data_IF_582234938844
#
_entry.id   IF_582234938844
#
_cell.length_a   1.000
_cell.length_b   1.000
_cell.length_c   1.000
_cell.angle_alpha   90.00
_cell.angle_beta   90.00
_cell.angle_gamma   90.00
#
_symmetry.space_group_name_H-M   'P 1'
#
loop_
_entity.id
_entity.type
_entity.pdbx_description
1 polymer ?
#
# COMPACT_ATOMS: atom_id res chain seq x y z
N UNK A 1 -14.40 32.53 12.80
CA UNK A 1 -13.86 31.80 13.49
C UNK A 1 -13.09 31.03 13.33
N UNK A 2 -11.56 30.94 13.02
CA UNK A 2 -11.31 30.30 12.15
C UNK A 2 -10.92 29.04 12.89
N UNK A 3 -10.84 27.83 11.93
CA UNK A 3 -11.20 26.18 12.65
C UNK A 3 -9.79 25.94 13.37
N UNK A 4 -9.72 26.25 14.70
CA UNK A 4 -8.29 25.75 15.19
C UNK A 4 -8.07 24.41 14.98
N UNK A 5 -6.91 24.12 14.36
CA UNK A 5 -6.21 22.72 14.06
C UNK A 5 -5.75 22.25 15.34
N UNK A 6 -5.49 21.28 15.92
CA UNK A 6 -4.23 20.49 16.32
C UNK A 6 -3.68 19.62 16.13
N UNK A 7 -1.82 19.88 15.73
CA UNK A 7 -1.45 18.67 15.46
C UNK A 7 -1.47 17.20 16.52
N UNK A 8 -1.36 16.25 16.00
CA UNK A 8 -1.34 15.17 16.95
C UNK A 8 -0.02 14.45 15.97
N UNK A 9 0.65 13.84 16.89
CA UNK A 9 1.96 13.30 16.62
C UNK A 9 1.59 11.68 16.75
N UNK A 10 1.74 10.69 16.15
CA UNK A 10 2.02 9.23 16.36
C UNK A 10 3.13 8.60 16.88
N UNK A 11 3.42 7.40 17.92
CA UNK A 11 4.54 7.33 18.52
C UNK A 11 4.08 5.59 18.36
N UNK A 12 5.05 4.61 18.07
CA UNK A 12 6.86 4.87 17.77
C UNK A 12 6.58 4.89 15.91
N UNK A 13 5.38 5.54 15.21
CA UNK A 13 5.54 5.70 13.80
C UNK A 13 5.98 7.10 13.08
N UNK A 14 6.05 8.13 14.12
CA UNK A 14 5.97 9.56 13.58
C UNK A 14 5.75 9.87 12.97
N UNK A 15 4.66 9.59 12.70
CA UNK A 15 3.07 9.92 11.37
C UNK A 15 2.51 11.34 12.31
N UNK A 16 2.05 12.64 11.63
CA UNK A 16 1.08 12.86 12.17
C UNK A 16 0.16 13.67 11.09
N UNK A 17 -0.81 14.18 11.82
CA UNK A 17 -2.07 14.50 11.35
C UNK A 17 -2.94 15.62 11.93
N UNK A 18 -4.12 16.67 11.19
CA UNK A 18 -4.30 17.51 11.76
C UNK A 18 -5.60 17.16 12.22
N UNK A 19 -6.06 17.64 13.93
CA UNK A 19 -7.82 17.70 14.20
C UNK A 19 -8.38 18.79 14.64
N UNK A 20 -9.43 18.67 14.03
CA UNK A 20 -10.19 19.75 14.77
C UNK A 20 -10.68 19.85 15.82
N UNK A 21 -10.88 20.67 16.42
CA UNK A 21 -11.63 21.20 17.64
C UNK A 21 -12.73 20.59 18.28
N UNK A 22 -13.49 19.86 17.13
CA UNK A 22 -14.39 18.82 17.68
C UNK A 22 -14.49 17.01 17.24
N UNK A 23 -13.54 17.24 16.13
CA UNK A 23 -13.25 16.01 15.71
C UNK A 23 -12.80 15.00 16.74
N UNK A 24 -13.39 13.81 16.82
CA UNK A 24 -12.49 12.53 17.36
C UNK A 24 -11.39 12.21 16.76
N UNK A 25 -10.00 11.74 17.77
CA UNK A 25 -8.69 11.54 17.23
C UNK A 25 -8.54 10.59 15.83
N UNK A 26 -9.83 9.56 16.08
CA UNK A 26 -10.01 8.28 15.14
C UNK A 26 -10.42 8.71 13.45
N UNK A 27 -11.56 9.99 13.68
CA UNK A 27 -11.80 9.97 12.62
C UNK A 27 -10.88 10.72 11.89
N UNK A 28 -10.20 11.95 12.77
CA UNK A 28 -9.42 12.85 12.25
C UNK A 28 -8.03 12.22 11.89
N UNK A 29 -7.38 11.30 12.24
CA UNK A 29 -6.71 10.01 11.54
C UNK A 29 -7.22 9.37 9.94
N UNK A 30 -8.12 8.85 10.30
CA UNK A 30 -8.94 8.59 8.86
C UNK A 30 -8.72 9.30 8.10
N UNK A 31 -9.65 10.53 8.04
CA UNK A 31 -9.40 11.49 7.00
C UNK A 31 -8.23 12.17 6.72
N UNK A 32 -6.83 12.01 7.19
CA UNK A 32 -5.52 12.10 6.98
C UNK A 32 -4.94 10.79 6.45
N UNK A 33 -6.03 9.34 6.07
CA UNK A 33 -5.99 8.09 5.75
C UNK A 33 -5.10 7.45 6.47
N UNK A 34 -4.97 7.77 8.00
CA UNK A 34 -4.07 6.85 8.60
C UNK A 34 -4.68 6.13 9.85
N UNK A 35 -4.72 4.66 9.01
CA UNK A 35 -5.53 3.25 9.37
C UNK A 35 -5.34 3.02 10.90
N UNK A 36 -6.04 3.92 11.75
CA UNK A 36 -5.93 3.57 13.00
C UNK A 36 -6.63 1.99 13.34
N UNK A 37 -6.66 0.98 13.94
CA UNK A 37 -7.66 0.28 13.79
C UNK A 37 -8.77 0.33 14.71
N UNK A 38 -10.24 0.14 14.51
CA UNK A 38 -11.26 0.14 14.93
C UNK A 38 -12.13 -0.98 14.50
N UNK A 39 -13.00 -0.97 15.75
CA UNK A 39 -14.50 -1.95 15.32
C UNK A 39 -15.59 -1.10 15.71
N UNK A 40 -15.70 -0.71 17.24
CA UNK A 40 -16.93 -0.36 17.45
C UNK A 40 -17.39 1.04 17.54
N UNK A 41 -16.52 2.24 17.39
CA UNK A 41 -16.35 3.69 17.52
C UNK A 41 -17.35 4.11 18.61
N UNK A 42 -17.30 3.60 19.24
CA UNK A 42 -17.85 3.58 20.32
C UNK A 42 -17.05 3.73 22.22
N UNK A 43 -15.95 3.18 22.13
CA UNK A 43 -15.39 3.36 23.13
C UNK A 43 -15.16 1.92 23.54
N UNK A 44 -15.91 0.97 23.48
CA UNK A 44 -16.23 -0.54 24.03
C UNK A 44 -15.11 -1.71 23.75
N UNK A 45 -14.73 -1.48 22.37
CA UNK A 45 -13.63 -2.64 21.17
C UNK A 45 -12.21 -2.36 21.95
N UNK A 46 -12.00 -0.99 22.40
CA UNK A 46 -10.58 -0.72 22.97
C UNK A 46 -9.61 -0.76 21.77
N UNK A 47 -9.87 -1.22 20.34
CA UNK A 47 -8.89 -1.61 19.50
C UNK A 47 -8.48 -0.34 19.23
N UNK A 48 -9.04 1.39 19.32
CA UNK A 48 -7.90 2.24 18.99
C UNK A 48 -7.42 3.02 20.24
N UNK A 49 -6.92 2.27 20.96
CA UNK A 49 -6.21 2.62 21.97
C UNK A 49 -5.42 3.32 22.07
N UNK A 50 -4.91 4.21 22.25
CA UNK A 50 -3.73 5.16 22.44
C UNK A 50 -3.05 5.94 23.87
N UNK A 51 -1.89 5.87 24.71
CA UNK A 51 -1.46 6.12 25.69
C UNK A 51 -0.81 7.79 25.42
N UNK A 52 -1.36 8.63 25.73
CA UNK A 52 -1.02 10.36 25.50
C UNK A 52 0.48 10.14 26.34
N UNK A 53 1.01 11.25 25.29
CA UNK A 53 2.47 11.15 26.22
C UNK A 53 2.65 12.64 25.79
N UNK A 54 1.99 13.64 25.70
CA UNK A 54 2.32 15.40 25.73
C UNK A 54 0.58 15.52 24.83
N UNK A 55 0.18 16.56 25.77
CA UNK A 55 -0.17 17.26 25.45
C UNK A 55 -1.80 17.20 26.16
N UNK A 56 -3.12 17.81 26.19
CA UNK A 56 -4.71 17.23 26.66
C UNK A 56 -5.19 16.98 25.71
N UNK A 57 -5.98 15.86 26.65
CA UNK A 57 -7.35 15.29 25.21
C UNK A 57 -8.61 15.53 26.04
N UNK A 58 -9.66 15.46 25.53
CA UNK A 58 -11.00 15.43 26.60
C UNK A 58 -11.55 13.88 25.88
N UNK A 59 -11.90 13.34 27.12
CA UNK A 59 -12.80 11.99 26.94
C UNK A 59 -14.28 12.59 26.61
N UNK A 60 -15.16 12.62 25.29
CA UNK A 60 -15.92 12.53 24.80
C UNK A 60 -17.37 11.89 25.98
N UNK A 61 -17.07 10.79 26.49
CA UNK A 61 -17.88 10.28 27.48
C UNK A 61 -17.95 10.97 28.63
N UNK A 62 -17.43 10.89 28.98
CA UNK A 62 -17.15 11.42 30.72
C UNK A 62 -16.99 12.62 30.95
N UNK A 63 -16.60 13.56 29.94
CA UNK A 63 -16.36 14.81 29.73
C UNK A 63 -14.85 15.15 30.47
N UNK A 64 -14.04 14.74 30.75
CA UNK A 64 -13.04 14.52 31.85
C UNK A 64 -11.82 14.82 30.82
N UNK A 65 -10.99 15.45 31.48
CA UNK A 65 -9.50 15.71 30.53
C UNK A 65 -8.48 14.16 30.79
N UNK A 66 -7.89 14.16 29.73
CA UNK A 66 -6.92 12.56 30.01
C UNK A 66 -5.33 13.58 30.17
N UNK A 67 -4.54 12.97 31.21
CA UNK A 67 -3.30 13.23 32.19
C UNK A 67 -2.69 12.53 30.81
N UNK A 68 -1.47 12.74 31.01
CA UNK A 68 -0.37 12.74 30.68
C UNK A 68 0.03 11.75 30.90
N UNK A 69 0.53 10.07 30.23
CA UNK A 69 0.66 8.46 30.81
C UNK A 69 -0.61 7.59 30.60
N UNK A 70 -1.88 8.60 30.56
CA UNK A 70 -3.09 7.96 30.34
C UNK A 70 -3.55 7.26 29.29
N UNK A 71 -3.83 6.06 29.48
CA UNK A 71 -4.71 5.47 27.74
C UNK A 71 -6.20 6.45 27.50
N UNK A 72 -6.25 6.30 26.49
CA UNK A 72 -7.11 6.99 25.52
C UNK A 72 -7.89 6.20 24.38
N UNK A 73 -9.21 6.04 24.03
CA UNK A 73 -9.71 5.49 22.70
C UNK A 73 -9.74 6.61 21.71
N UNK A 74 -9.03 6.97 20.86
CA UNK A 74 -9.12 7.72 19.84
C UNK A 74 -10.66 8.13 19.47
N UNK A 75 -11.39 6.82 19.07
CA UNK A 75 -13.17 7.18 18.97
C UNK A 75 -13.81 7.80 19.71
N UNK A 76 -13.03 8.15 21.16
CA UNK A 76 -14.27 8.79 22.36
C UNK A 76 -13.33 10.34 23.13
N UNK A 77 -12.31 10.49 22.12
CA UNK A 77 -11.04 11.42 22.42
C UNK A 77 -11.06 12.77 21.26
N UNK A 78 -10.92 13.86 22.18
CA UNK A 78 -10.72 14.93 21.11
C UNK A 78 -9.46 15.91 21.76
N UNK A 79 -9.08 16.68 20.50
CA UNK A 79 -7.70 17.68 20.75
C UNK A 79 -8.24 19.03 21.62
N UNK A 80 -7.64 18.86 22.91
CA UNK A 80 -7.37 20.14 23.51
C UNK A 80 -6.01 21.05 22.99
N UNK A 81 -5.03 20.25 23.23
CA UNK A 81 -3.63 21.22 22.37
C UNK A 81 -3.38 19.95 21.31
N UNK A 82 -2.25 20.25 21.17
CA UNK A 82 -1.40 19.57 20.13
C UNK A 82 -0.79 18.76 21.07
N UNK A 83 -0.84 17.04 20.01
CA UNK A 83 -0.48 15.94 21.36
C UNK A 83 0.26 14.87 20.62
N UNK A 84 0.90 14.13 21.60
CA UNK A 84 1.92 13.05 20.88
C UNK A 84 1.32 12.28 21.99
N UNK A 85 1.04 11.01 20.80
CA UNK A 85 0.13 9.73 21.44
C UNK A 85 1.23 8.22 20.99
N UNK A 86 1.50 7.76 22.32
CA UNK A 86 1.99 6.12 21.69
C UNK A 86 0.89 5.45 20.89
N UNK A 87 0.99 4.74 19.99
CA UNK A 87 -0.04 3.56 19.65
C UNK A 87 0.61 2.25 18.40
N UNK A 88 0.88 1.50 19.07
CA UNK A 88 1.81 0.31 18.70
C UNK A 88 1.06 -0.04 17.51
N UNK A 89 -0.16 -0.05 16.87
CA UNK A 89 -0.88 -0.19 16.05
C UNK A 89 -0.62 0.55 15.05
N UNK A 90 -0.22 1.17 14.86
CA UNK A 90 -0.06 2.42 14.07
C UNK A 90 1.70 2.46 14.35
N UNK A 91 2.41 2.00 13.14
CA UNK A 91 3.81 2.09 12.64
C UNK A 91 4.12 2.55 11.82
N UNK A 92 5.28 3.66 11.48
CA UNK A 92 5.88 3.67 10.58
C UNK A 92 6.69 2.93 9.17
N UNK A 93 6.15 3.33 8.48
CA UNK A 93 6.99 2.28 7.20
C UNK A 93 8.43 1.90 7.70
N UNK A 94 8.08 0.69 7.38
CA UNK A 94 9.82 -0.11 7.83
C UNK A 94 10.03 -0.65 9.44
N UNK A 95 8.65 0.00 10.53
CA UNK A 95 8.77 -0.26 11.81
C UNK A 95 7.92 -1.66 12.00
N UNK A 96 7.57 -2.45 11.17
CA UNK A 96 6.67 -3.61 11.29
C UNK A 96 7.73 -4.92 10.99
N UNK A 97 7.89 -5.29 12.31
CA UNK A 97 8.13 -6.75 12.19
C UNK A 97 7.43 -7.72 11.38
N UNK A 98 7.95 -8.56 10.37
CA UNK A 98 7.49 -9.40 10.02
C UNK A 98 6.99 -10.59 11.02
N UNK A 99 5.38 -10.80 10.91
CA UNK A 99 4.75 -12.03 11.65
C UNK A 99 4.12 -13.09 10.66
N UNK A 100 4.18 -14.37 11.18
CA UNK A 100 3.86 -15.65 10.84
C UNK A 100 2.20 -15.31 11.19
N UNK A 101 1.72 -16.27 10.43
CA UNK A 101 -0.07 -16.11 10.34
C UNK A 101 -0.41 -17.16 9.53
N UNK A 102 -1.44 -18.15 10.26
CA UNK A 102 -2.22 -19.13 8.82
C UNK A 102 -2.95 -18.03 8.70
N UNK A 103 -3.37 -18.08 7.18
CA UNK A 103 -4.19 -17.50 6.25
C UNK A 103 -5.46 -18.55 6.50
N UNK A 104 -6.63 -18.42 6.01
CA UNK A 104 -7.35 -19.18 5.21
C UNK A 104 -7.48 -18.54 4.27
N UNK A 105 -8.07 -19.82 2.94
CA UNK A 105 -7.86 -19.48 1.19
C UNK A 105 -9.46 -19.43 1.13
N UNK A 106 -9.98 -18.04 0.96
CA UNK A 106 -11.56 -17.52 0.95
C UNK A 106 -11.55 -18.30 -0.72
N UNK A 107 -10.59 -17.75 -1.74
CA UNK A 107 -10.77 -18.15 -3.10
C UNK A 107 -9.74 -18.28 -4.08
N UNK A 108 -9.71 -19.00 -5.41
CA UNK A 108 -8.16 -19.17 -6.30
C UNK A 108 -8.80 -18.56 -7.27
N UNK A 109 -8.83 -17.64 -7.78
CA UNK A 109 -9.31 -17.70 -9.77
C UNK A 109 -8.35 -17.43 -10.77
N UNK A 110 -8.31 -18.16 -12.22
CA UNK A 110 -7.72 -17.26 -13.33
C UNK A 110 -8.65 -16.37 -13.41
N UNK A 111 -7.70 -14.85 -13.33
CA UNK A 111 -7.95 -13.60 -14.07
C UNK A 111 -7.56 -13.38 -15.47
N UNK A 112 -6.80 -14.02 -15.59
CA UNK A 112 -6.06 -13.90 -17.31
C UNK A 112 -5.30 -15.17 -17.60
N UNK A 113 -4.87 -15.58 -18.38
CA UNK A 113 -4.17 -16.85 -18.89
C UNK A 113 -2.92 -17.75 -18.28
N UNK A 114 -2.17 -16.84 -17.44
CA UNK A 114 -1.12 -16.83 -16.29
C UNK A 114 -1.39 -16.46 -15.08
N UNK A 115 -2.18 -15.30 -15.10
CA UNK A 115 -2.37 -14.66 -13.25
C UNK A 115 -3.85 -15.46 -12.91
N UNK A 116 -3.05 -15.53 -11.62
CA UNK A 116 -4.56 -16.21 -10.37
C UNK A 116 -4.88 -14.69 -9.63
N UNK A 117 -6.28 -14.43 -9.07
CA UNK A 117 -6.47 -13.64 -8.09
C UNK A 117 -6.43 -14.77 -6.76
N UNK A 118 -6.10 -14.41 -5.51
CA UNK A 118 -6.16 -15.41 -4.48
C UNK A 118 -6.78 -14.13 -3.23
N UNK A 119 -7.73 -14.92 -2.85
CA UNK A 119 -8.37 -13.99 -1.36
C UNK A 119 -7.66 -14.45 -0.16
N UNK A 120 -6.99 -14.23 0.46
CA UNK A 120 -6.92 -15.22 1.95
C UNK A 120 -7.33 -14.40 3.25
N UNK A 121 -7.89 -15.02 3.40
CA UNK A 121 -8.56 -13.89 4.97
C UNK A 121 -7.78 -14.91 6.46
N UNK A 122 -6.95 -13.83 6.81
CA UNK A 122 -6.46 -13.88 8.50
C UNK A 122 -7.09 -14.07 9.99
N UNK A 123 -7.22 -15.11 10.57
CA UNK A 123 -7.98 -15.20 11.57
C UNK A 123 -7.91 -14.33 12.56
N UNK A 124 -6.57 -13.18 12.65
CA UNK A 124 -6.63 -12.30 13.37
C UNK A 124 -6.27 -10.69 13.05
N UNK A 125 -7.03 -9.70 12.99
CA UNK A 125 -6.61 -9.01 11.40
C UNK A 125 -6.00 -7.60 12.10
N UNK A 126 -6.77 -7.20 13.78
CA UNK A 126 -6.59 -6.97 14.75
C UNK A 126 -5.00 -6.75 15.33
N UNK A 127 -4.35 -7.86 14.88
CA UNK A 127 -3.02 -7.94 15.17
C UNK A 127 -1.89 -7.47 14.01
N UNK A 128 -2.65 -7.56 12.90
CA UNK A 128 -1.78 -6.94 11.46
C UNK A 128 -1.94 -5.89 11.31
N UNK A 129 -1.37 -5.10 10.81
CA UNK A 129 -1.19 -3.94 10.08
C UNK A 129 -0.03 -4.12 9.20
N UNK A 130 -0.82 -3.61 8.00
CA UNK A 130 0.17 -3.11 6.65
C UNK A 130 0.15 -1.99 5.60
N UNK A 131 1.00 -1.60 5.32
CA UNK A 131 0.97 -0.39 4.43
C UNK A 131 0.61 -0.61 2.67
N UNK A 132 -0.44 0.12 2.33
CA UNK A 132 -0.12 -0.26 0.78
C UNK A 132 1.02 0.05 -0.02
N UNK A 133 0.75 -1.13 -0.54
CA UNK A 133 1.97 -1.46 -1.54
C UNK A 133 2.96 -2.32 -0.73
N UNK A 134 2.42 -2.95 0.38
CA UNK A 134 3.87 -4.06 1.03
C UNK A 134 3.48 -5.23 0.32
N UNK A 135 4.11 -6.09 0.37
CA UNK A 135 4.14 -7.39 0.69
C UNK A 135 4.08 -8.63 1.57
N UNK A 136 3.73 -10.43 0.82
CA UNK A 136 3.89 -11.26 1.91
C UNK A 136 4.71 -11.88 1.51
N UNK A 137 5.60 -13.21 2.09
CA UNK A 137 5.86 -14.76 1.87
C UNK A 137 4.54 -15.44 2.07
N UNK A 138 4.45 -16.37 0.96
CA UNK A 138 3.69 -17.88 1.34
C UNK A 138 5.06 -18.51 1.62
N UNK A 139 4.73 -19.59 2.67
CA UNK A 139 5.24 -20.10 3.01
C UNK A 139 4.71 -21.81 3.16
N UNK A 140 5.15 -22.50 1.96
CA UNK A 140 4.70 -24.32 1.57
C UNK A 140 5.67 -24.82 2.40
N UNK A 141 5.00 -26.25 2.85
CA UNK A 141 6.20 -27.45 3.33
C UNK A 141 7.54 -27.48 2.69
N UNK A 142 8.64 -27.52 3.14
CA UNK A 142 9.74 -28.13 2.71
C UNK A 142 9.82 -27.51 0.91
N UNK A 143 9.30 -25.85 0.94
CA UNK A 143 10.13 -25.59 0.01
C UNK A 143 10.14 -23.00 0.30
N UNK A 144 10.99 -22.92 -0.60
CA UNK A 144 11.56 -21.63 -0.35
C UNK A 144 10.08 -20.74 -0.26
N UNK A 145 10.34 -19.45 0.63
CA UNK A 145 9.29 -18.53 0.84
C UNK A 145 8.94 -18.30 -0.32
N UNK A 146 7.59 -18.41 -0.96
CA UNK A 146 7.52 -17.45 -2.23
C UNK A 146 6.38 -15.80 -1.89
N UNK A 147 7.18 -14.49 -2.48
CA UNK A 147 7.21 -13.52 -2.02
C UNK A 147 5.86 -12.39 -3.07
N UNK A 148 4.97 -11.87 -3.05
CA UNK A 148 3.84 -11.82 -3.72
C UNK A 148 3.41 -10.25 -3.24
N UNK A 149 3.44 -8.98 -3.84
CA UNK A 149 2.80 -8.08 -3.40
C UNK A 149 1.39 -7.96 -2.92
N UNK A 150 0.66 -6.89 -2.24
CA UNK A 150 -0.60 -7.40 -1.54
C UNK A 150 -1.14 -6.55 -2.65
N UNK A 151 -2.53 -6.57 -3.28
CA UNK A 151 -2.91 -6.16 -4.11
C UNK A 151 -4.09 -5.34 -3.41
N UNK A 152 -4.91 -5.60 -2.39
CA UNK A 152 -5.82 -5.45 -1.45
C UNK A 152 -5.53 -3.53 -0.73
N UNK A 153 -6.34 -3.06 -0.33
CA UNK A 153 -5.79 -1.99 0.78
C UNK A 153 -5.98 -2.87 1.72
N UNK A 154 -5.09 -2.06 2.52
CA UNK A 154 -5.20 -1.93 4.52
C UNK A 154 -6.48 -2.02 4.92
N UNK A 155 -7.39 -1.39 4.14
CA UNK A 155 -8.69 -1.76 4.77
C UNK A 155 -9.18 -3.09 4.49
N UNK A 156 -8.86 -3.87 3.51
CA UNK A 156 -10.07 -4.34 3.16
C UNK A 156 -9.83 -6.16 3.61
N UNK A 157 -11.10 -6.65 3.80
CA UNK A 157 -11.28 -7.28 5.08
C UNK A 157 -10.33 -8.99 4.71
N UNK A 158 -10.21 -8.88 3.45
CA UNK A 158 -8.85 -10.50 2.73
C UNK A 158 -7.86 -9.52 2.31
N UNK A 159 -6.84 -10.42 2.50
CA UNK A 159 -5.90 -9.66 1.74
C UNK A 159 -5.70 -10.39 0.46
N UNK A 160 -5.61 -9.72 -1.23
CA UNK A 160 -5.48 -9.87 -2.27
C UNK A 160 -4.52 -10.00 -3.14
N UNK A 161 -4.23 -11.32 -4.12
CA UNK A 161 -3.08 -11.46 -4.20
C UNK A 161 -2.93 -11.42 -6.10
N UNK A 162 -2.07 -11.09 -6.61
CA UNK A 162 -2.18 -11.61 -8.18
C UNK A 162 -0.63 -12.40 -8.43
N UNK A 163 -1.11 -13.57 -8.58
CA UNK A 163 0.18 -14.29 -9.08
C UNK A 163 0.06 -15.11 -10.22
N UNK A 164 1.36 -14.35 -10.88
CA UNK A 164 1.48 -15.14 -12.06
C UNK A 164 2.40 -16.52 -12.17
N UNK A 165 1.79 -17.57 -12.89
CA UNK A 165 2.03 -18.84 -12.84
C UNK A 165 1.91 -19.25 -14.04
N UNK A 166 2.97 -20.04 -14.28
CA UNK A 166 2.67 -20.78 -15.88
C UNK A 166 3.30 -22.31 -15.06
N UNK A 167 3.44 -23.35 -15.92
CA UNK A 167 3.91 -25.21 -15.81
C UNK A 167 5.64 -24.68 -15.78
N UNK A 168 5.78 -23.57 -16.41
CA UNK A 168 7.45 -23.13 -16.44
C UNK A 168 8.03 -22.12 -15.10
N UNK A 169 7.08 -21.60 -14.45
CA UNK A 169 7.55 -21.11 -12.95
C UNK A 169 7.28 -21.96 -12.06
N UNK A 170 7.64 -22.90 -11.77
CA UNK A 170 7.60 -24.18 -11.13
C UNK A 170 7.23 -23.65 -9.29
N UNK A 171 7.88 -22.75 -8.45
CA UNK A 171 7.52 -22.11 -7.56
C UNK A 171 6.23 -21.73 -7.30
N UNK A 172 5.83 -20.58 -8.61
CA UNK A 172 4.51 -19.72 -8.53
C UNK A 172 3.45 -21.08 -8.89
N UNK A 173 3.60 -21.93 -9.64
CA UNK A 173 2.79 -22.95 -9.88
C UNK A 173 2.50 -23.83 -9.10
N UNK A 174 3.20 -24.39 -7.70
CA UNK A 174 3.21 -25.14 -6.70
C UNK A 174 2.32 -23.80 -5.73
N UNK A 175 2.16 -22.82 -5.54
CA UNK A 175 1.94 -22.01 -4.72
C UNK A 175 0.49 -22.04 -5.24
N UNK A 176 0.08 -21.50 -6.52
CA UNK A 176 -1.50 -21.97 -6.70
C UNK A 176 -1.80 -23.13 -6.73
N UNK A 177 -1.12 -24.47 -6.85
CA UNK A 177 -1.57 -25.80 -6.28
C UNK A 177 -2.28 -26.29 -5.29
N UNK A 178 -1.20 -25.85 -4.27
CA UNK A 178 -1.05 -25.49 -2.92
C UNK A 178 -2.46 -24.79 -2.49
N UNK A 179 -2.43 -23.72 -3.34
CA UNK A 179 -3.63 -22.95 -2.34
C UNK A 179 -5.19 -23.17 -3.26
N UNK A 180 -5.31 -23.80 -4.52
CA UNK A 180 -6.70 -24.52 -4.86
C UNK A 180 -7.15 -25.51 -4.33
N UNK A 181 -6.17 -26.44 -3.37
CA UNK A 181 -6.23 -27.76 -2.93
C UNK A 181 -6.42 -27.47 -1.53
N UNK A 182 -5.78 -26.39 -1.07
CA UNK A 182 -5.74 -26.35 0.33
C UNK A 182 -6.59 -25.38 1.18
N UNK A 183 -7.21 -25.70 2.32
CA UNK A 183 -8.04 -24.83 3.01
C UNK A 183 -7.27 -23.49 4.32
N UNK A 184 -6.04 -23.88 4.06
CA UNK A 184 -5.15 -22.78 4.76
C UNK A 184 -3.64 -23.11 4.24
N UNK A 185 -3.06 -21.44 4.50
CA UNK A 185 -1.59 -21.19 3.94
C UNK A 185 -0.78 -20.85 5.12
N UNK A 186 0.21 -20.70 5.48
CA UNK A 186 1.10 -19.89 6.16
C UNK A 186 2.02 -18.66 5.44
N UNK A 187 1.33 -17.72 6.01
CA UNK A 187 2.25 -16.28 5.47
C UNK A 187 3.06 -15.49 6.32
N UNK A 188 3.87 -14.59 6.03
CA UNK A 188 4.76 -13.74 7.08
C UNK A 188 4.38 -12.40 5.98
N UNK A 189 3.96 -11.28 6.97
CA UNK A 189 3.85 -10.22 6.18
C UNK A 189 4.08 -8.77 7.67
N UNK A 190 3.93 -7.90 7.50
CA UNK A 190 4.64 -7.08 6.52
C UNK A 190 5.60 -7.56 6.07
N UNK A 191 6.15 -7.45 4.81
CA UNK A 191 7.41 -7.18 4.25
C UNK A 191 7.50 -5.72 3.03
N UNK A 192 8.71 -5.14 2.82
CA UNK A 192 8.80 -4.50 1.73
C UNK A 192 8.64 -2.74 2.83
N UNK A 193 9.32 -1.97 1.55
CA UNK A 193 9.51 -0.48 2.11
C UNK A 193 8.97 0.24 1.52
N UNK A 194 8.58 0.42 -0.39
CA UNK A 194 8.51 1.09 -0.94
C UNK A 194 6.68 1.15 -1.24
N UNK A 195 6.13 1.88 0.08
CA UNK A 195 4.45 1.27 0.46
C UNK A 195 4.43 2.94 1.06
N UNK A 196 2.91 3.05 1.13
CA UNK A 196 2.29 4.45 1.65
C UNK A 196 2.00 4.33 3.22
N UNK A 197 3.25 4.82 3.98
CA UNK A 197 2.61 4.61 5.32
C UNK A 197 1.59 5.90 5.97
N UNK A 198 1.33 6.94 5.28
CA UNK A 198 0.73 8.08 5.51
C UNK A 198 0.24 8.16 4.15
N UNK A 199 -0.99 9.44 3.89
CA UNK A 199 -1.28 9.78 2.85
C UNK A 199 -0.42 10.89 2.54
N UNK A 200 0.54 10.45 0.93
CA UNK A 200 1.42 11.50 0.68
C UNK A 200 1.04 12.92 0.40
N UNK A 201 1.65 14.00 0.22
CA UNK A 201 1.03 15.28 -0.54
C UNK A 201 1.58 15.75 -1.42
N UNK A 202 2.03 14.95 -2.38
CA UNK A 202 2.36 15.14 -3.76
C UNK A 202 1.98 14.75 -4.60
N UNK A 203 1.42 15.02 -5.94
CA UNK A 203 1.74 13.80 -7.12
C UNK A 203 2.11 12.57 -7.00
N UNK A 204 1.73 11.58 -7.46
CA UNK A 204 2.23 10.44 -7.48
C UNK A 204 2.46 10.00 -9.08
N UNK A 205 3.50 9.17 -9.29
CA UNK A 205 3.63 8.35 -10.48
C UNK A 205 3.86 6.89 -10.67
N UNK A 206 2.40 6.37 -10.78
CA UNK A 206 2.67 4.98 -10.14
C UNK A 206 3.19 3.99 -12.05
N UNK A 207 3.58 3.36 -11.61
CA UNK A 207 5.20 2.56 -13.04
C UNK A 207 4.87 1.01 -12.51
N UNK A 208 4.08 0.48 -13.21
CA UNK A 208 3.77 -0.98 -13.60
C UNK A 208 4.85 -1.82 -14.65
N UNK A 209 5.13 -3.06 -14.53
CA UNK A 209 4.92 -4.03 -15.48
C UNK A 209 4.84 -5.49 -15.00
N UNK A 210 3.91 -5.82 -16.07
CA UNK A 210 3.30 -7.18 -15.44
C UNK A 210 2.21 -6.91 -14.57
N UNK A 211 2.63 -8.02 -13.50
CA UNK A 211 1.91 -8.29 -11.99
C UNK A 211 2.37 -7.13 -11.29
N UNK A 212 3.39 -6.40 -11.41
CA UNK A 212 3.30 -5.12 -10.71
C UNK A 212 2.26 -4.49 -10.65
N UNK A 213 1.27 -4.35 -11.16
CA UNK A 213 -0.11 -4.03 -11.25
C UNK A 213 -0.68 -4.19 -9.68
N UNK A 214 -0.22 -5.45 -9.11
CA UNK A 214 -0.90 -5.61 -7.94
C UNK A 214 -0.31 -4.97 -6.58
N UNK A 215 0.95 -4.35 -7.00
CA UNK A 215 1.34 -3.48 -5.93
C UNK A 215 0.56 -2.06 -6.12
N UNK A 216 0.36 -1.54 -7.77
CA UNK A 216 -0.37 -0.13 -8.00
C UNK A 216 -1.53 -0.33 -7.10
N UNK A 217 -1.98 -1.46 -7.55
CA UNK A 217 -3.81 -1.67 -7.15
C UNK A 217 -4.00 -1.44 -5.67
N UNK A 218 -3.41 -1.79 -4.97
CA UNK A 218 -3.57 -1.54 -3.33
C UNK A 218 -3.28 -0.04 -2.89
N UNK A 219 -1.96 0.59 -3.57
CA UNK A 219 -1.89 2.43 -3.59
C UNK A 219 -2.99 2.70 -3.99
N UNK A 220 -3.72 2.96 -5.24
CA UNK A 220 -4.73 3.25 -5.40
C UNK A 220 -5.93 2.93 -5.07
N UNK A 221 -6.29 1.86 -4.67
CA UNK A 221 -7.56 1.48 -3.27
C UNK A 221 -7.26 2.49 -1.98
N UNK A 222 -6.06 2.58 -1.56
CA UNK A 222 -5.80 2.75 -0.54
C UNK A 222 -6.06 4.60 -0.49
N UNK A 223 -5.97 4.68 -1.50
CA UNK A 223 -5.44 7.10 -1.92
C UNK A 223 -7.10 6.91 -1.81
N UNK A 224 -8.06 6.10 -2.79
CA UNK A 224 -9.53 6.55 -3.48
C UNK A 224 -10.58 6.20 -2.00
N UNK A 225 -9.74 5.89 -1.12
CA UNK A 225 -10.63 5.57 0.63
C UNK A 225 -9.93 6.50 1.56
N UNK A 226 -9.20 7.58 1.13
CA UNK A 226 -8.19 8.83 2.05
C UNK A 226 -8.99 10.23 1.17
N UNK A 227 -8.91 11.51 2.19
CA UNK A 227 -8.98 12.80 1.35
C UNK A 227 -7.55 13.37 0.33
N UNK A 228 -6.85 11.78 -0.19
CA UNK A 228 -5.61 12.55 -1.24
C UNK A 228 -6.42 12.97 -2.48
N UNK A 229 -5.74 14.26 -2.88
CA UNK A 229 -6.45 15.41 -3.84
C UNK A 229 -5.27 15.75 -4.66
N UNK A 230 -3.91 14.98 -4.78
CA UNK A 230 -3.37 15.33 -5.95
C UNK A 230 -3.52 14.55 -7.00
N UNK A 231 -2.97 14.99 -8.50
CA UNK A 231 -2.70 14.42 -9.32
C UNK A 231 -1.90 12.39 -8.95
N UNK A 232 -2.48 11.62 -10.03
CA UNK A 232 -2.21 10.40 -9.97
C UNK A 232 -2.22 9.77 -11.48
N UNK A 233 -0.35 9.42 -12.09
CA UNK A 233 -0.63 8.95 -13.10
C UNK A 233 -0.49 7.47 -13.24
N UNK A 234 -0.90 6.52 -13.72
CA UNK A 234 -0.43 4.68 -13.96
C UNK A 234 0.00 4.66 -15.39
N UNK A 235 1.40 4.03 -15.18
CA UNK A 235 2.02 3.93 -16.42
C UNK A 235 1.81 2.27 -16.13
N UNK A 236 1.17 1.25 -16.89
CA UNK A 236 1.27 -0.15 -16.89
C UNK A 236 1.72 -0.25 -17.98
N UNK A 237 2.76 -1.12 -18.05
CA UNK A 237 3.73 -1.88 -19.21
C UNK A 237 3.57 -3.09 -19.13
N UNK A 238 2.66 -3.69 -20.34
CA UNK A 238 2.42 -5.02 -20.46
C UNK A 238 3.20 -5.67 -22.17
N UNK A 239 3.37 -6.73 -22.23
CA UNK A 239 4.16 -7.62 -23.43
C UNK A 239 2.98 -7.42 -24.38
N UNK A 240 1.61 -8.42 -24.28
CA UNK A 240 0.62 -8.19 -24.94
C UNK A 240 -0.98 -7.64 -24.44
N UNK A 241 -1.47 -6.99 -24.95
CA UNK A 241 -3.04 -6.64 -24.72
C UNK A 241 -3.28 -7.71 -23.66
N UNK A 242 -3.47 -8.42 -23.87
CA UNK A 242 -4.25 -9.86 -22.78
C UNK A 242 -3.12 -10.10 -21.28
N UNK A 243 -2.22 -9.33 -21.36
CA UNK A 243 -1.24 -9.27 -20.42
C UNK A 243 -1.60 -8.19 -19.15
N UNK A 244 -2.70 -7.39 -19.87
CA UNK A 244 -3.39 -6.42 -18.58
C UNK A 244 -4.68 -6.47 -18.24
N UNK A 245 -4.08 -7.81 -17.04
CA UNK A 245 -5.23 -8.90 -17.12
C UNK A 245 -6.56 -8.13 -15.85
N UNK A 246 -6.56 -6.79 -15.53
CA UNK A 246 -7.36 -5.98 -14.68
C UNK A 246 -7.38 -4.63 -15.78
N UNK A 247 -7.30 -4.39 -17.27
CA UNK A 247 -7.52 -2.71 -17.45
C UNK A 247 -8.86 -2.25 -17.71
N UNK A 248 -9.44 -3.24 -17.51
CA UNK A 248 -11.03 -2.59 -17.30
C UNK A 248 -11.61 -1.50 -15.69
N UNK A 249 -10.64 -2.28 -14.82
CA UNK A 249 -10.55 -1.49 -13.47
C UNK A 249 -9.85 -0.58 -13.60
N UNK A 250 -8.46 -0.34 -14.27
CA UNK A 250 -7.63 0.80 -14.27
C UNK A 250 -8.38 2.14 -15.12
N UNK A 251 -9.23 1.54 -16.38
CA UNK A 251 -10.13 2.44 -17.12
C UNK A 251 -10.63 3.04 -16.20
N UNK A 252 -11.72 2.24 -15.20
CA UNK A 252 -13.10 2.35 -14.32
C UNK A 252 -12.44 3.75 -13.21
N UNK A 253 -11.24 3.07 -12.83
CA UNK A 253 -10.51 4.15 -11.87
C UNK A 253 -10.03 5.65 -12.80
N UNK A 254 -9.82 6.02 -13.84
CA UNK A 254 -9.99 6.99 -14.90
C UNK A 254 -11.26 7.58 -14.70
N UNK A 255 -11.98 6.63 -14.89
CA UNK A 255 -13.53 7.60 -15.10
C UNK A 255 -14.56 8.32 -14.39
N UNK A 256 -14.19 7.41 -12.74
CA UNK A 256 -14.86 7.22 -11.04
C UNK A 256 -13.89 8.33 -10.57
N UNK A 257 -12.57 9.03 -10.83
CA UNK A 257 -11.78 9.55 -10.20
C UNK A 257 -10.88 10.76 -11.37
N UNK A 258 -11.09 11.95 -11.20
CA UNK A 258 -10.89 12.85 -12.13
C UNK A 258 -9.61 13.10 -11.92
N UNK A 259 -8.56 13.27 -10.66
CA UNK A 259 -7.30 13.25 -11.08
C UNK A 259 -6.29 12.40 -11.34
N UNK A 260 -7.33 10.75 -11.12
CA UNK A 260 -6.17 9.99 -11.97
C UNK A 260 -6.19 9.91 -13.25
N UNK A 261 -4.82 9.69 -13.94
CA UNK A 261 -4.81 9.44 -15.52
C UNK A 261 -4.12 7.50 -15.62
N UNK A 262 -4.95 6.84 -16.03
CA UNK A 262 -4.03 5.58 -16.64
C UNK A 262 -3.46 5.72 -18.21
N UNK A 263 -2.42 5.22 -18.44
CA UNK A 263 -1.76 5.51 -19.25
C UNK A 263 -1.15 3.98 -20.11
N UNK A 264 -1.98 3.09 -20.42
CA UNK A 264 -1.52 1.68 -20.46
C UNK A 264 0.25 1.70 -22.03
N UNK A 265 0.63 0.89 -21.62
CA UNK A 265 1.70 0.79 -22.50
C UNK A 265 2.30 -0.64 -23.27
N UNK A 266 1.75 -1.08 -24.27
CA UNK A 266 1.59 -2.58 -24.65
C UNK A 266 2.98 -2.72 -25.44
N UNK A 267 4.09 -3.43 -25.47
CA UNK A 267 4.86 -3.64 -26.83
C UNK A 267 4.29 -3.84 -28.08
N UNK A 268 4.78 -3.44 -28.65
CA UNK A 268 4.89 -3.02 -30.33
C UNK A 268 6.24 -4.62 -30.88
N UNK A 269 5.50 -5.64 -31.34
CA UNK A 269 5.96 -6.38 -32.34
C UNK A 269 6.17 -7.78 -31.00
N UNK A 270 5.89 -8.99 -32.15
CA UNK A 270 6.42 -10.39 -31.16
C UNK A 270 7.70 -10.80 -31.44
N UNK A 271 8.57 -9.82 -31.87
CA UNK A 271 10.05 -10.19 -31.85
C UNK A 271 10.83 -9.34 -31.00
N UNK A 272 10.43 -8.38 -30.09
CA UNK A 272 11.50 -7.64 -29.66
C UNK A 272 11.74 -8.26 -28.44
N UNK A 273 13.39 -8.58 -28.25
CA UNK A 273 13.82 -8.85 -27.46
C UNK A 273 14.02 -7.98 -25.89
N UNK A 274 13.07 -8.36 -24.64
CA UNK A 274 12.95 -7.87 -23.18
C UNK A 274 13.05 -6.63 -23.05
N UNK A 275 15.10 -6.09 -23.60
CA UNK A 275 15.13 -5.12 -23.25
C UNK A 275 14.76 -3.75 -23.85
N UNK A 276 13.60 -3.59 -25.17
CA UNK A 276 13.37 -2.90 -26.09
C UNK A 276 11.91 -2.35 -25.55
N UNK A 277 11.09 -3.07 -24.42
CA UNK A 277 9.95 -2.80 -24.50
C UNK A 277 9.92 -2.26 -23.14
N UNK A 278 11.05 -2.21 -22.09
CA UNK A 278 11.52 -1.49 -21.02
C UNK A 278 11.77 -0.03 -21.27
N UNK A 279 12.32 0.18 -22.61
CA UNK A 279 12.60 1.27 -22.76
C UNK A 279 11.62 1.90 -23.23
N UNK A 280 10.67 1.29 -24.25
CA UNK A 280 9.16 2.27 -24.29
C UNK A 280 8.66 2.51 -23.16
N UNK A 281 8.60 1.78 -22.21
CA UNK A 281 7.88 1.98 -20.93
C UNK A 281 8.40 3.13 -20.87
N UNK A 282 9.97 3.75 -20.33
CA UNK A 282 10.59 4.39 -19.77
C UNK A 282 10.79 5.90 -20.77
N UNK A 283 10.48 5.30 -21.74
CA UNK A 283 10.02 6.57 -23.03
C UNK A 283 9.05 7.49 -22.71
N UNK A 284 7.88 6.53 -22.12
CA UNK A 284 6.38 7.31 -22.26
C UNK A 284 5.91 7.64 -21.01
N UNK A 285 6.93 7.30 -19.69
CA UNK A 285 7.63 8.00 -18.45
C UNK A 285 7.60 9.64 -18.71
N UNK A 286 8.95 9.28 -19.09
CA UNK A 286 9.42 10.89 -19.33
C UNK A 286 8.82 11.42 -20.33
N UNK A 287 7.95 11.29 -21.35
CA UNK A 287 7.32 11.78 -21.91
C UNK A 287 6.30 12.74 -21.07
N UNK A 288 6.06 12.03 -20.19
CA UNK A 288 4.78 12.45 -18.95
C UNK A 288 4.32 13.74 -18.75
N UNK A 289 5.54 14.72 -19.07
CA UNK A 289 5.79 16.48 -18.56
C UNK A 289 5.52 16.96 -17.43
N UNK A 290 5.81 15.80 -16.22
CA UNK A 290 5.43 15.88 -14.77
C UNK A 290 6.49 16.51 -14.08
N UNK A 291 6.28 17.56 -12.87
CA UNK A 291 7.38 18.12 -12.58
C UNK A 291 8.41 17.22 -11.28
N UNK A 292 9.55 16.62 -12.26
CA UNK A 292 10.45 15.77 -11.31
C UNK A 292 11.08 15.91 -9.51
N UNK A 293 10.59 17.29 -9.59
CA UNK A 293 11.06 18.40 -8.30
C UNK A 293 10.18 17.80 -7.11
N UNK A 294 8.89 17.36 -7.83
CA UNK A 294 7.63 17.70 -6.89
C UNK A 294 6.34 16.64 -7.57
N UNK A 295 7.16 14.98 -7.25
CA UNK A 295 6.73 13.89 -7.28
C UNK A 295 6.90 12.44 -6.57
N UNK A 296 6.42 11.82 -6.33
CA UNK A 296 6.65 10.33 -5.45
C UNK A 296 6.42 9.42 -6.54
N UNK A 297 7.67 8.41 -6.86
CA UNK A 297 7.70 7.59 -7.76
C UNK A 297 7.53 6.54 -7.29
N UNK A 298 6.73 5.36 -7.29
CA UNK A 298 6.42 4.19 -6.97
C UNK A 298 6.60 2.99 -8.28
N UNK A 299 7.28 2.56 -8.35
CA UNK A 299 7.67 1.23 -9.26
C UNK A 299 7.94 -0.40 -8.95
N UNK A 300 7.04 -0.71 -9.63
CA UNK A 300 7.43 -2.59 -9.76
C UNK A 300 7.02 -3.14 -10.92
N UNK A 301 8.37 -4.30 -10.57
CA UNK A 301 8.45 -4.75 -12.43
C UNK A 301 9.86 -6.07 -11.85
N UNK A 302 10.52 -5.91 -13.50
CA UNK A 302 11.70 -6.65 -13.05
C UNK A 302 12.68 -5.64 -12.40
N UNK A 303 14.18 -6.49 -11.82
CA UNK A 303 14.76 -5.26 -11.61
C UNK A 303 15.30 -4.48 -12.55
N UNK A 304 15.65 -5.03 -14.03
CA UNK A 304 16.02 -4.36 -15.02
C UNK A 304 14.92 -3.51 -15.33
N UNK A 305 13.58 -3.44 -15.61
CA UNK A 305 12.77 -2.20 -15.69
C UNK A 305 12.85 -1.06 -14.68
N UNK A 306 12.83 -1.54 -13.56
CA UNK A 306 12.83 -0.44 -12.76
C UNK A 306 14.23 0.10 -12.59
N UNK A 307 15.54 -0.23 -12.58
CA UNK A 307 16.61 0.09 -12.57
C UNK A 307 17.30 1.26 -13.56
N UNK A 308 16.44 0.69 -14.85
CA UNK A 308 16.00 1.60 -15.87
C UNK A 308 16.03 2.99 -15.87
N UNK A 309 14.24 2.58 -15.27
CA UNK A 309 13.25 3.36 -14.53
C UNK A 309 14.10 4.99 -14.05
N UNK A 310 14.37 4.46 -12.85
CA UNK A 310 15.51 5.02 -11.86
C UNK A 310 16.52 6.05 -12.02
N UNK A 311 17.47 5.01 -13.24
CA UNK A 311 18.40 6.08 -13.59
C UNK A 311 17.68 7.42 -14.53
N UNK A 312 16.92 6.97 -15.54
CA UNK A 312 16.82 7.55 -16.31
C UNK A 312 15.91 8.82 -15.82
N UNK A 313 15.33 8.66 -14.63
CA UNK A 313 14.08 9.68 -13.80
C UNK A 313 15.33 10.72 -13.25
N UNK A 314 16.48 10.07 -12.13
CA UNK A 314 17.32 10.60 -11.94
C UNK A 314 17.86 11.94 -12.54
N UNK A 315 18.47 11.14 -14.08
CA UNK A 315 19.42 12.08 -14.85
C UNK A 315 18.09 13.07 -15.40
N UNK A 316 16.94 12.87 -15.34
CA UNK A 316 16.15 13.83 -15.61
C UNK A 316 15.61 15.10 -14.56
N UNK A 317 15.97 14.82 -13.35
CA UNK A 317 16.12 15.21 -12.08
C UNK A 317 15.39 14.77 -10.89
N UNK A 318 14.78 13.60 -11.00
CA UNK A 318 14.10 13.41 -10.01
C UNK A 318 14.79 13.01 -8.78
N UNK A 319 14.87 13.66 -7.59
CA UNK A 319 15.60 12.91 -6.47
C UNK A 319 15.42 11.68 -5.98
N UNK A 320 16.62 10.84 -5.73
CA UNK A 320 16.82 9.68 -5.51
C UNK A 320 15.57 9.03 -4.61
N UNK A 321 15.89 9.65 -3.26
CA UNK A 321 14.85 9.57 -2.51
C UNK A 321 13.46 9.45 -2.67
N UNK A 322 12.96 9.98 -3.69
CA UNK A 322 11.57 10.77 -4.21
C UNK A 322 11.39 9.15 -5.31
N UNK A 323 12.16 8.03 -5.57
CA UNK A 323 11.76 6.92 -6.02
C UNK A 323 12.10 6.09 -5.50
N UNK A 324 10.64 5.11 -5.18
CA UNK A 324 9.91 3.62 -4.36
C UNK A 324 10.08 2.58 -4.99
N UNK A 325 10.07 1.51 -5.10
CA UNK A 325 10.82 0.58 -5.35
C UNK A 325 11.43 -0.90 -4.14
N UNK A 326 10.85 -2.33 -3.92
CA UNK A 326 11.09 -3.00 -3.14
C UNK A 326 12.32 -3.89 -4.16
N UNK A 327 12.44 -3.43 -5.02
CA UNK A 327 13.49 -3.90 -5.98
C UNK A 327 14.90 -3.37 -5.68
N UNK A 328 14.92 -2.61 -5.21
CA UNK A 328 15.99 -1.76 -4.41
C UNK A 328 16.62 -2.16 -3.16
N UNK A 329 15.50 -2.91 -2.38
CA UNK A 329 16.01 -3.94 -1.55
C UNK A 329 16.48 -5.18 -1.25
N UNK A 330 15.47 -5.92 -2.53
CA UNK A 330 15.68 -7.27 -2.53
C UNK A 330 17.37 -7.73 -4.00
N UNK A 331 16.93 -6.92 -4.92
CA UNK A 331 18.13 -7.13 -5.81
C UNK A 331 19.02 -5.47 -5.68
N UNK A 332 19.79 -5.23 -4.88
CA UNK A 332 20.23 -4.39 -4.88
C UNK A 332 21.83 -4.31 -5.81
N UNK A 333 21.85 -3.16 -6.82
CA UNK A 333 22.98 -2.96 -7.71
C UNK A 333 24.18 -3.16 -6.72
N UNK A 334 25.41 -4.01 -6.81
CA UNK A 334 26.36 -4.25 -6.76
C UNK A 334 27.75 -2.92 -6.64
#
# INVERSE_FOLDING_TARGET
>A
MGSEHRAVRLWPSGIAFNAASQADLLGAAARAGIAVPAACRNGVCEICEARLLKGAALNTRNQQTIKIGERLMMCRSIALTDLELEISAVMAAGNNQPGKFQAKVVDVRSISHDVYRVELQLPRRRELSFHAGQYLSVNLPDADPCYFSIASSPSDQNIELHIQATPEWVSAQKVIDALTSGGEVTVELPHGKACLASVPTRPLLLVAAGTGFAQMKSLVDYLRETSYDQPVKLYWGVRRHEDMYLRALAQQWQDEWPRFTFLPVVGDDEDNDWAGHHDQLVRAVLASGMDWKNVEVHASGSPTMVYTLMDALVDAGLPEEAFFSDVLEYAPRS
#
